data_IF_306235445770
#
_entry.id   IF_306235445770
#
_cell.length_a   1.000
_cell.length_b   1.000
_cell.length_c   1.000
_cell.angle_alpha   90.00
_cell.angle_beta   90.00
_cell.angle_gamma   90.00
#
_symmetry.space_group_name_H-M   'P 1'
#
loop_
_entity.id
_entity.type
_entity.pdbx_description
1 polymer ?
#
# COMPACT_ATOMS: atom_id res chain seq x y z
N UNK A 1 5.57 -5.13 14.67
CA UNK A 1 4.00 -6.07 13.89
C UNK A 1 4.47 -6.04 12.43
N UNK A 2 4.21 -7.15 12.23
CA UNK A 2 4.07 -7.66 10.80
C UNK A 2 2.23 -7.79 10.38
N UNK A 3 2.12 -7.25 9.10
CA UNK A 3 0.65 -7.28 9.00
C UNK A 3 0.84 -8.37 7.69
N UNK A 4 0.57 -9.72 7.51
CA UNK A 4 0.53 -10.19 6.14
C UNK A 4 -1.17 -10.74 5.94
N UNK A 5 -1.10 -10.19 4.58
CA UNK A 5 -2.60 -10.90 4.06
C UNK A 5 -2.31 -11.61 3.05
N UNK A 6 -2.61 -13.10 2.95
CA UNK A 6 -2.79 -13.59 1.54
C UNK A 6 -3.86 -13.47 1.16
N UNK A 7 -3.83 -13.58 -0.18
CA UNK A 7 -5.26 -13.47 -1.03
C UNK A 7 -5.17 -14.45 -2.53
N UNK A 8 -4.74 -15.19 -2.83
CA UNK A 8 -5.45 -16.81 -3.03
C UNK A 8 -4.96 -16.39 -5.37
N UNK A 9 -4.19 -16.96 -5.51
CA UNK A 9 -4.61 -17.85 -6.51
C UNK A 9 -3.49 -17.95 -8.09
N UNK A 10 -3.87 -16.65 -8.62
CA UNK A 10 -2.95 -16.31 -9.84
C UNK A 10 -2.36 -14.61 -10.05
N UNK A 11 -2.61 -14.35 -9.34
CA UNK A 11 -2.13 -12.70 -8.92
C UNK A 11 -0.56 -12.43 -8.44
N UNK A 12 -0.15 -11.62 -8.96
CA UNK A 12 1.12 -11.27 -8.99
C UNK A 12 1.24 -10.27 -7.37
N UNK A 13 1.77 -11.39 -6.56
CA UNK A 13 2.39 -11.02 -5.60
C UNK A 13 3.31 -11.04 -4.82
N UNK A 14 3.41 -9.80 -4.43
CA UNK A 14 4.94 -9.04 -3.73
C UNK A 14 4.67 -8.67 -2.60
N UNK A 15 5.78 -9.40 -1.18
CA UNK A 15 5.58 -8.76 -0.27
C UNK A 15 6.95 -8.12 0.02
N UNK A 16 6.88 -6.86 0.21
CA UNK A 16 7.69 -5.71 0.11
C UNK A 16 7.52 -4.57 1.29
N UNK A 17 8.73 -4.39 1.74
CA UNK A 17 8.09 -3.14 3.02
C UNK A 17 8.80 -1.51 1.90
N UNK A 18 8.23 -0.83 1.88
CA UNK A 18 8.40 0.23 0.81
C UNK A 18 8.30 1.22 2.12
N UNK A 19 9.45 2.54 1.90
CA UNK A 19 9.62 3.63 2.63
C UNK A 19 8.57 4.56 2.21
N UNK A 20 8.31 5.87 2.43
CA UNK A 20 7.86 7.25 1.06
C UNK A 20 7.90 7.26 0.55
N UNK A 21 7.75 7.56 -0.65
CA UNK A 21 8.87 8.15 -1.82
C UNK A 21 9.21 6.64 -2.66
N UNK A 22 8.97 5.68 -2.08
CA UNK A 22 9.51 4.15 -2.67
C UNK A 22 8.34 3.80 -3.64
N UNK A 23 8.66 3.18 -4.65
CA UNK A 23 8.08 2.73 -6.13
C UNK A 23 7.81 1.25 -6.36
N UNK A 24 6.80 0.74 -6.32
CA UNK A 24 6.92 -1.11 -6.70
C UNK A 24 6.46 -1.09 -7.79
N UNK A 25 7.00 -1.94 -8.75
CA UNK A 25 6.26 -2.47 -10.27
C UNK A 25 5.71 -3.90 -10.02
N UNK A 26 4.01 -3.96 -10.28
CA UNK A 26 3.67 -5.25 -10.14
C UNK A 26 2.68 -5.17 -11.08
N UNK A 27 2.67 -6.44 -12.07
CA UNK A 27 1.75 -6.43 -12.84
C UNK A 27 1.94 -5.73 -14.09
N UNK A 28 3.11 -4.71 -14.33
CA UNK A 28 2.55 -3.97 -15.49
C UNK A 28 2.40 -2.59 -15.27
N UNK A 29 2.16 -2.31 -13.43
CA UNK A 29 2.06 -1.14 -13.01
C UNK A 29 2.93 -0.56 -11.86
N UNK A 30 3.30 0.63 -12.19
CA UNK A 30 4.19 1.07 -10.62
C UNK A 30 3.23 2.20 -9.59
N UNK A 31 3.49 1.68 -8.52
CA UNK A 31 2.56 1.65 -7.30
C UNK A 31 3.94 2.67 -6.49
N UNK A 32 3.72 4.08 -6.56
CA UNK A 32 4.57 5.12 -5.37
C UNK A 32 3.74 4.98 -4.20
N UNK A 33 4.57 4.26 -3.02
CA UNK A 33 4.11 4.61 -1.95
C UNK A 33 4.17 6.38 -1.19
N UNK A 34 2.99 6.96 -1.10
CA UNK A 34 3.45 8.28 -0.81
C UNK A 34 3.50 8.91 1.06
N UNK A 35 2.99 7.62 1.77
CA UNK A 35 3.23 7.74 3.12
C UNK A 35 1.92 7.65 3.63
N UNK A 36 1.91 7.68 4.69
CA UNK A 36 0.39 7.70 6.09
C UNK A 36 0.08 8.75 6.83
N UNK A 37 -1.10 9.14 6.49
CA UNK A 37 -1.57 10.13 7.37
C UNK A 37 -2.67 9.73 8.06
N UNK A 38 -2.89 10.47 9.02
CA UNK A 38 -4.11 10.18 10.16
C UNK A 38 -5.27 10.99 9.64
N UNK A 39 -6.32 10.07 9.61
CA UNK A 39 -7.70 10.56 8.99
C UNK A 39 -8.68 10.87 10.10
N UNK A 40 -9.43 11.63 10.65
CA UNK A 40 -10.56 11.57 11.72
C UNK A 40 -11.77 10.74 11.01
N UNK A 41 -12.64 9.85 11.20
CA UNK A 41 -13.77 9.92 11.07
C UNK A 41 -14.94 9.59 12.25
N UNK A 42 -15.59 9.73 12.13
CA UNK A 42 -17.08 10.11 12.57
C UNK A 42 -17.15 9.89 14.40
N UNK A 43 -16.19 9.16 14.37
CA UNK A 43 -15.76 8.37 15.64
C UNK A 43 -14.72 8.03 16.59
N UNK A 44 -14.02 8.02 15.02
CA UNK A 44 -12.60 7.24 15.63
C UNK A 44 -11.11 7.84 14.91
N UNK A 45 -10.40 7.42 15.05
CA UNK A 45 -9.26 8.00 14.50
C UNK A 45 -8.25 6.92 13.61
N UNK A 46 -8.19 7.06 12.28
CA UNK A 46 -7.27 6.27 11.53
C UNK A 46 -6.28 6.35 11.07
N UNK A 47 -5.46 5.67 10.62
CA UNK A 47 -4.08 6.35 9.30
C UNK A 47 -4.25 5.80 8.15
N UNK A 48 -4.37 6.19 7.15
CA UNK A 48 -4.51 5.76 5.80
C UNK A 48 -3.09 5.78 4.66
N UNK A 49 -3.04 4.89 4.56
CA UNK A 49 -1.82 4.75 3.25
C UNK A 49 -2.10 5.09 2.10
N UNK A 50 -1.64 6.16 2.14
CA UNK A 50 -1.65 6.74 0.25
C UNK A 50 -0.54 6.33 -0.90
N UNK A 51 -1.18 5.56 -1.65
CA UNK A 51 -0.61 5.04 -2.90
C UNK A 51 -1.21 6.00 -4.27
N UNK A 52 0.08 6.53 -5.27
CA UNK A 52 -0.23 6.84 -6.31
C UNK A 52 0.32 5.59 -7.54
N UNK A 53 -0.96 5.38 -8.56
CA UNK A 53 -1.03 4.51 -9.62
C UNK A 53 -0.83 4.56 -10.73
N UNK A 54 0.57 4.84 -11.40
CA UNK A 54 0.73 4.44 -12.72
C UNK A 54 1.00 3.28 -13.63
N UNK A 55 0.91 3.49 -14.87
CA UNK A 55 1.05 2.54 -16.26
C UNK A 55 2.20 2.88 -16.58
#
# INVERSE_FOLDING_TARGET
VIGIVATTAWRSEQILALKPGETADIAGYTLTFKGVAPRQGPNYRERVALFTVTR
#
